data_IF_227686937322
#
_entry.id   IF_227686937322
#
_cell.length_a   1.000
_cell.length_b   1.000
_cell.length_c   1.000
_cell.angle_alpha   90.00
_cell.angle_beta   90.00
_cell.angle_gamma   90.00
#
_symmetry.space_group_name_H-M   'P 1'
#
loop_
_entity.id
_entity.type
_entity.pdbx_description
1 polymer ?
#
# COMPACT_ATOMS: atom_id res chain seq x y z
N UNK A 1 -11.62 0.52 12.90
CA UNK A 1 -10.66 0.54 12.03
C UNK A 1 -11.06 0.64 10.02
N UNK A 2 -10.94 1.77 9.73
CA UNK A 2 -11.27 1.75 8.30
C UNK A 2 -10.55 0.82 7.17
N UNK A 3 -10.77 -0.27 6.36
CA UNK A 3 -10.53 -0.95 5.35
C UNK A 3 -9.89 0.01 3.67
N UNK A 4 -9.14 -0.40 3.25
CA UNK A 4 -8.57 0.04 1.74
C UNK A 4 -7.91 -0.67 1.11
N UNK A 5 -8.49 -0.92 -0.08
CA UNK A 5 -7.86 -2.07 -1.44
C UNK A 5 -7.70 -0.88 -2.24
N UNK A 6 -6.12 -1.01 -2.53
CA UNK A 6 -5.29 -0.59 -3.45
C UNK A 6 -4.44 -1.60 -4.48
N UNK A 7 -5.00 -1.65 -5.97
CA UNK A 7 -4.56 -2.24 -6.87
C UNK A 7 -3.56 -1.30 -7.57
N UNK A 8 -2.43 -2.24 -8.00
CA UNK A 8 -1.14 -1.00 -8.67
C UNK A 8 -0.54 -0.29 -7.88
N UNK A 9 0.17 -1.06 -6.52
CA UNK A 9 0.46 -0.27 -5.70
C UNK A 9 1.90 -0.39 -5.67
N UNK A 10 2.51 -0.88 -6.66
CA UNK A 10 4.26 -1.24 -6.84
C UNK A 10 4.95 0.20 -7.21
N UNK A 11 4.19 1.26 -7.84
CA UNK A 11 4.64 2.72 -8.15
C UNK A 11 3.23 3.42 -8.16
N UNK A 12 4.02 4.94 -8.62
CA UNK A 12 3.75 5.93 -9.03
C UNK A 12 2.02 6.39 -7.72
N UNK A 13 1.07 7.19 -8.00
CA UNK A 13 0.17 7.60 -7.42
C UNK A 13 -0.57 6.45 -6.55
N UNK A 14 -0.72 5.06 -6.78
CA UNK A 14 -0.79 3.52 -6.04
C UNK A 14 -0.06 3.72 -4.83
N UNK A 15 1.14 3.99 -4.94
CA UNK A 15 2.64 3.34 -3.52
C UNK A 15 2.09 4.67 -2.84
N UNK A 16 2.11 6.02 -3.61
CA UNK A 16 2.02 7.19 -2.13
C UNK A 16 0.75 7.09 -2.13
N UNK A 17 -0.55 6.81 -2.34
CA UNK A 17 -1.92 6.36 -2.03
C UNK A 17 -1.58 5.50 -0.89
N UNK A 18 -0.87 5.03 -1.05
CA UNK A 18 -0.90 3.08 0.37
C UNK A 18 -0.24 4.17 1.45
N UNK A 19 0.79 4.54 1.28
CA UNK A 19 1.84 5.50 2.28
C UNK A 19 0.93 6.53 3.29
N UNK A 20 0.37 6.93 2.24
CA UNK A 20 -0.54 8.46 3.05
C UNK A 20 -1.68 7.56 3.74
N UNK A 21 -2.75 6.28 3.32
CA UNK A 21 -3.05 5.70 3.87
C UNK A 21 -3.24 5.12 5.34
N UNK A 22 -1.79 4.59 5.18
CA UNK A 22 -1.32 4.07 6.48
C UNK A 22 -0.63 4.89 7.26
N UNK A 23 -0.49 6.12 6.95
CA UNK A 23 0.20 7.17 8.26
C UNK A 23 -1.51 7.71 8.56
N UNK A 24 -2.70 7.56 8.27
CA UNK A 24 -4.14 7.99 8.24
C UNK A 24 -4.42 6.67 9.53
N UNK A 25 -3.57 6.14 9.59
CA UNK A 25 -4.38 4.75 10.62
C UNK A 25 -5.61 4.04 9.76
N UNK A 26 -5.38 3.61 8.44
CA UNK A 26 -6.41 2.46 7.93
C UNK A 26 -5.38 1.26 7.87
N UNK A 27 -5.96 0.21 7.63
CA UNK A 27 -5.61 -0.96 6.83
C UNK A 27 -5.80 -1.13 6.02
N UNK A 28 -4.18 -1.26 5.47
CA UNK A 28 -4.45 -1.01 3.46
C UNK A 28 -3.60 -2.61 3.14
N UNK A 29 -4.64 -3.01 2.56
CA UNK A 29 -4.34 -3.81 1.87
C UNK A 29 -3.96 -3.58 0.10
N UNK A 30 -2.51 -3.94 -0.52
CA UNK A 30 -2.10 -3.05 -1.77
C UNK A 30 -1.57 -4.81 -2.45
N UNK A 31 -1.92 -4.71 -3.73
CA UNK A 31 -1.61 -5.38 -4.44
C UNK A 31 -0.94 -4.97 -5.81
N UNK A 32 0.09 -5.45 -6.69
CA UNK A 32 0.83 -5.36 -7.57
C UNK A 32 1.02 -6.68 -8.50
N UNK A 33 1.39 -6.69 -9.67
CA UNK A 33 2.33 -7.54 -10.76
C UNK A 33 3.46 -7.97 -10.17
N UNK A 34 4.54 -7.06 -9.65
CA UNK A 34 5.45 -7.50 -9.32
C UNK A 34 5.57 -6.95 -7.82
N UNK A 35 5.93 -8.45 -7.48
CA UNK A 35 5.81 -7.80 -5.32
C UNK A 35 7.49 -7.35 -5.07
N UNK A 36 8.58 -7.56 -6.35
CA UNK A 36 9.88 -6.94 -5.55
C UNK A 36 9.98 -5.49 -5.34
N UNK A 37 8.85 -5.05 -5.80
CA UNK A 37 8.51 -3.41 -5.60
C UNK A 37 7.96 -3.25 -4.77
N UNK A 38 6.91 -3.73 -3.72
CA UNK A 38 6.06 -3.63 -2.36
C UNK A 38 7.05 -3.77 -1.22
N UNK A 39 8.10 -4.27 -1.36
CA UNK A 39 8.99 -3.90 0.05
C UNK A 39 8.90 -2.99 1.11
N UNK A 40 8.82 -1.76 0.45
CA UNK A 40 9.00 -0.45 1.53
C UNK A 40 7.15 -0.42 2.17
N UNK A 41 6.16 -1.00 1.30
CA UNK A 41 4.84 -1.27 1.72
C UNK A 41 4.58 -1.96 2.57
N UNK A 42 5.18 -2.80 2.69
CA UNK A 42 5.18 -4.19 3.58
C UNK A 42 5.76 -3.43 5.27
N UNK A 43 6.81 -3.20 4.67
CA UNK A 43 7.55 -2.52 5.76
C UNK A 43 6.64 -1.49 6.51
N UNK A 44 5.60 -0.75 6.09
CA UNK A 44 5.25 0.40 6.50
C UNK A 44 3.86 -0.35 7.07
N UNK A 45 3.30 -1.89 6.93
CA UNK A 45 2.50 -2.21 7.28
C UNK A 45 1.23 -2.80 6.42
N UNK A 46 1.37 -2.53 5.41
CA UNK A 46 0.53 -2.81 4.11
C UNK A 46 0.24 -4.16 4.34
N UNK A 47 -0.78 -4.73 4.13
CA UNK A 47 -0.99 -6.05 4.26
C UNK A 47 -0.79 -6.41 2.40
#
# INVERSE_FOLDING_TARGET
>A
MKTVLITGASSGIGKETAKLFVQNKFRVVATARNLDRMADLAQLGCL
#
